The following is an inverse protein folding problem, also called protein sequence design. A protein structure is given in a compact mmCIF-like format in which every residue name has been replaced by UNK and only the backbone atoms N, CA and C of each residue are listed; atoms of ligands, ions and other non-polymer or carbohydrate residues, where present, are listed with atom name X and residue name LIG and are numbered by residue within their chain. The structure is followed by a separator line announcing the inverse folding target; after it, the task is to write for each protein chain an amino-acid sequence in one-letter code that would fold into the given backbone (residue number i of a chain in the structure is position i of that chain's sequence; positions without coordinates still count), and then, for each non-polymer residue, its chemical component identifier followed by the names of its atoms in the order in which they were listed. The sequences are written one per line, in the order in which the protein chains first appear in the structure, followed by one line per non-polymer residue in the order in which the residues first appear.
data_IF_158866652769
#
_entry.id   IF_158866652769
#
_cell.length_a   1.000
_cell.length_b   1.000
_cell.length_c   1.000
_cell.angle_alpha   90.00
_cell.angle_beta   90.00
_cell.angle_gamma   90.00
#
_symmetry.space_group_name_H-M   'P 1'
#
loop_
_entity.id
_entity.type
_entity.pdbx_description
1 polymer ?
#
# COMPACT_ATOMS: atom_id res chain seq x y z
N UNK A 1 -7.24 -28.23 6.37
CA UNK A 1 -7.26 -26.96 6.87
C UNK A 1 -7.22 -26.99 8.10
N UNK A 2 -6.68 -25.82 8.45
CA UNK A 2 -6.09 -25.45 9.70
C UNK A 2 -7.35 -25.24 11.02
N UNK A 3 -7.11 -25.49 11.86
CA UNK A 3 -8.24 -25.52 12.92
C UNK A 3 -7.96 -24.17 13.42
N UNK A 4 -9.00 -23.51 14.34
CA UNK A 4 -9.50 -22.30 14.67
C UNK A 4 -8.62 -21.73 15.70
N UNK A 5 -8.08 -22.38 16.42
CA UNK A 5 -7.19 -22.64 17.47
C UNK A 5 -5.65 -22.30 16.62
N UNK A 6 -5.28 -23.22 15.93
CA UNK A 6 -4.27 -22.64 14.70
C UNK A 6 -4.29 -21.90 14.19
N UNK A 7 -5.12 -21.08 13.35
CA UNK A 7 -5.05 -19.90 12.77
C UNK A 7 -5.27 -19.10 13.64
N UNK A 8 -5.75 -18.68 15.06
CA UNK A 8 -5.60 -17.56 16.08
C UNK A 8 -4.02 -17.91 16.18
N UNK A 9 -3.18 -18.88 16.73
CA UNK A 9 -1.94 -19.09 16.82
C UNK A 9 -0.85 -18.81 15.75
N UNK A 10 -1.55 -18.79 14.68
CA UNK A 10 -1.07 -18.37 13.42
C UNK A 10 -0.73 -16.93 13.21
N UNK A 11 -1.98 -16.39 13.52
CA UNK A 11 -2.18 -14.60 13.18
C UNK A 11 -1.29 -14.15 14.35
N UNK A 12 -1.41 -14.68 15.22
CA UNK A 12 -0.96 -14.23 16.61
C UNK A 12 0.87 -13.79 16.67
N UNK A 13 1.00 -15.04 15.92
CA UNK A 13 2.59 -15.06 15.33
C UNK A 13 2.92 -13.59 14.65
N UNK A 14 2.29 -13.82 13.16
CA UNK A 14 2.23 -12.83 12.36
C UNK A 14 2.19 -11.54 12.61
N UNK A 15 1.40 -11.19 14.02
CA UNK A 15 1.55 -9.73 14.38
C UNK A 15 2.25 -10.07 15.44
N UNK A 16 3.23 -10.44 15.96
CA UNK A 16 4.25 -10.20 17.18
C UNK A 16 5.40 -9.95 16.39
N UNK A 17 5.48 -10.56 14.62
CA UNK A 17 6.66 -10.26 13.92
C UNK A 17 6.50 -9.31 13.13
N UNK A 18 5.34 -8.48 12.74
CA UNK A 18 5.23 -7.40 12.59
C UNK A 18 5.25 -6.38 13.03
N UNK A 19 4.84 -6.23 14.76
CA UNK A 19 5.15 -5.47 15.61
C UNK A 19 6.57 -5.06 15.90
N UNK A 20 7.26 -6.59 15.75
CA UNK A 20 8.78 -6.21 16.00
C UNK A 20 9.63 -5.56 14.93
N UNK A 21 8.98 -5.67 13.39
CA UNK A 21 9.69 -4.95 12.06
C UNK A 21 9.28 -3.24 12.67
N UNK A 22 7.95 -3.05 12.68
CA UNK A 22 7.86 -1.43 13.12
C UNK A 22 8.61 -1.10 14.36
N UNK A 23 8.76 -1.78 15.54
CA UNK A 23 9.74 -1.29 16.24
C UNK A 23 11.18 -1.31 16.28
N UNK A 24 11.65 -2.35 15.69
CA UNK A 24 13.08 -1.90 14.88
C UNK A 24 13.16 -0.79 13.72
N UNK A 25 12.52 -1.35 12.59
CA UNK A 25 12.24 -0.18 11.29
C UNK A 25 11.55 0.49 11.40
N UNK A 26 10.61 0.95 11.98
CA UNK A 26 9.75 2.23 11.92
C UNK A 26 8.40 1.72 11.56
N UNK A 27 8.71 0.80 10.48
CA UNK A 27 7.15 0.16 9.59
C UNK A 27 7.73 -1.26 9.58
N UNK A 28 6.49 -2.12 9.03
CA UNK A 28 6.72 -3.29 8.24
C UNK A 28 6.03 -2.66 7.18
N UNK A 29 6.32 -4.01 6.00
CA UNK A 29 5.69 -4.33 4.49
C UNK A 29 5.40 -5.34 4.27
N UNK A 30 3.86 -5.77 4.30
CA UNK A 30 2.82 -6.91 4.16
C UNK A 30 2.86 -6.63 2.48
N UNK A 31 3.60 -8.55 2.26
CA UNK A 31 2.85 -8.39 0.50
C UNK A 31 2.06 -9.53 0.27
N UNK A 32 1.19 -9.59 -0.31
CA UNK A 32 0.14 -10.14 -0.65
C UNK A 32 0.74 -10.87 -2.33
N UNK A 33 0.57 -11.84 -2.64
CA UNK A 33 0.70 -12.83 -3.68
C UNK A 33 -1.20 -12.34 -4.51
N UNK A 34 -0.41 -12.10 -6.17
CA UNK A 34 -1.85 -12.18 -7.08
C UNK A 34 -1.82 -13.39 -7.29
N UNK A 35 -3.62 -13.61 -7.72
CA UNK A 35 -3.79 -14.80 -8.32
C UNK A 35 -5.07 -14.12 -8.89
N UNK A 36 -5.62 -15.50 -10.17
CA UNK A 36 -6.77 -15.07 -10.73
C UNK A 36 -8.11 -14.93 -10.14
N UNK A 37 -8.17 -15.27 -8.91
CA UNK A 37 -9.49 -15.08 -8.08
C UNK A 37 -8.94 -13.90 -6.94
N UNK A 38 -8.09 -13.73 -6.63
CA UNK A 38 -7.67 -12.01 -5.81
C UNK A 38 -7.48 -10.76 -6.67
N UNK A 39 -6.74 -11.13 -7.69
CA UNK A 39 -6.51 -9.98 -8.23
C UNK A 39 -4.87 -9.81 -8.49
N UNK A 40 -4.51 -8.69 -8.81
CA UNK A 40 -3.13 -8.39 -8.90
C UNK A 40 -2.36 -8.42 -7.47
N UNK A 41 -0.99 -8.70 -7.64
CA UNK A 41 -0.32 -8.77 -6.53
C UNK A 41 -0.07 -7.46 -5.61
N UNK A 42 0.04 -7.92 -4.87
CA UNK A 42 0.22 -5.98 -3.75
C UNK A 42 0.89 -6.16 -2.37
N UNK A 43 1.44 -5.20 -2.32
CA UNK A 43 1.96 -4.81 -0.69
C UNK A 43 1.61 -3.64 -0.43
N UNK A 44 1.66 -3.25 1.34
CA UNK A 44 1.10 -2.45 2.05
C UNK A 44 2.07 -2.11 3.30
N UNK A 45 2.15 -0.86 3.79
CA UNK A 45 2.55 -0.28 5.21
C UNK A 45 2.22 -0.99 5.87
N UNK A 46 2.66 -1.58 7.38
CA UNK A 46 2.21 -1.13 8.58
C UNK A 46 3.12 -0.81 9.37
N UNK A 47 2.78 0.69 10.31
CA UNK A 47 3.70 1.28 10.95
C UNK A 47 3.21 3.14 10.26
N UNK A 48 3.37 3.31 9.37
CA UNK A 48 2.85 4.18 9.11
C UNK A 48 2.45 5.51 10.07
N UNK A 49 1.07 4.69 10.45
CA UNK A 49 0.38 5.64 11.74
C UNK A 49 0.88 5.93 12.29
N UNK A 50 1.86 5.34 13.01
CA UNK A 50 2.86 5.81 14.28
C UNK A 50 3.82 7.44 13.95
N UNK A 51 3.97 7.86 12.75
CA UNK A 51 4.00 8.71 12.00
C UNK A 51 2.81 10.01 11.94
N UNK A 52 2.00 9.61 11.91
CA UNK A 52 0.60 10.49 12.26
C UNK A 52 0.41 10.62 10.21
N UNK A 53 0.73 9.53 9.65
CA UNK A 53 1.15 9.13 8.23
C UNK A 53 0.06 8.20 8.02
N UNK A 54 -0.72 8.31 6.89
CA UNK A 54 -1.64 7.04 5.82
C UNK A 54 -1.07 6.12 5.65
N UNK A 55 -0.97 4.81 5.81
CA UNK A 55 -0.57 3.95 5.00
C UNK A 55 -0.48 3.47 3.64
N UNK A 56 0.61 3.33 2.91
CA UNK A 56 0.83 3.08 1.21
C UNK A 56 0.44 1.92 0.91
N UNK A 57 -0.16 1.67 0.22
CA UNK A 57 -0.75 0.25 -1.18
C UNK A 57 -0.59 0.71 -2.03
N UNK A 58 0.38 -0.22 -2.99
CA UNK A 58 1.11 -1.02 -4.25
C UNK A 58 0.54 -1.99 -4.87
N UNK A 59 -0.04 -1.55 -6.56
CA UNK A 59 0.01 -3.18 -6.83
C UNK A 59 1.18 -3.12 -7.84
N UNK A 60 0.54 -4.60 -8.40
CA UNK A 60 1.07 -4.68 -9.48
C UNK A 60 3.03 -4.82 -9.71
N UNK A 61 3.72 -4.93 -9.19
CA UNK A 61 4.75 -4.75 -8.81
C UNK A 61 5.20 -6.43 -8.14
N UNK A 62 6.61 -7.26 -8.06
CA UNK A 62 7.18 -8.11 -7.53
C UNK A 62 7.79 -7.47 -6.23
N UNK A 63 7.71 -8.47 -5.55
CA UNK A 63 7.97 -8.37 -3.92
C UNK A 63 9.70 -7.16 -3.76
N UNK A 64 10.67 -7.18 -4.26
CA UNK A 64 11.92 -6.73 -4.45
C UNK A 64 11.37 -5.02 -4.51
N UNK A 65 10.74 -4.78 -5.87
CA UNK A 65 10.19 -3.27 -6.06
C UNK A 65 9.16 -2.82 -5.38
N UNK A 66 8.45 -3.38 -5.11
CA UNK A 66 7.47 -3.14 -3.98
C UNK A 66 7.42 -2.68 -2.40
N UNK A 67 9.29 -3.15 -2.15
CA UNK A 67 10.06 -3.23 -0.78
C UNK A 67 10.88 -1.78 -1.40
N UNK A 68 11.20 -2.00 -2.13
CA UNK A 68 12.07 -0.78 -2.75
C UNK A 68 11.36 0.25 -2.73
N UNK A 69 10.79 0.84 -3.42
CA UNK A 69 9.34 1.97 -3.66
C UNK A 69 8.84 2.86 -2.12
N UNK A 70 8.18 1.48 -1.30
CA UNK A 70 7.53 1.65 -0.23
C UNK A 70 8.40 1.99 1.04
N UNK A 71 9.95 1.31 0.84
CA UNK A 71 10.38 1.81 2.03
C UNK A 71 11.33 3.35 2.20
N UNK A 72 11.28 3.49 0.20
CA UNK A 72 11.78 4.52 0.14
C UNK A 72 10.94 6.10 0.17
N UNK A 73 9.53 5.79 -0.07
CA UNK A 73 8.58 6.60 0.75
C UNK A 73 8.63 6.77 2.05
N UNK A 74 8.25 5.94 2.78
CA UNK A 74 8.50 5.59 3.98
C UNK A 74 9.63 6.43 4.86
N UNK A 75 11.04 6.38 4.49
CA UNK A 75 12.02 6.75 4.92
C UNK A 75 11.95 8.28 4.37
N UNK A 76 10.90 9.24 3.29
CA UNK A 76 11.03 10.39 3.04
C UNK A 76 9.69 10.84 4.38
N UNK A 77 9.17 10.24 4.05
CA UNK A 77 8.02 10.45 5.33
C UNK A 77 8.77 10.25 6.70
N UNK A 78 9.68 9.89 6.67
CA UNK A 78 10.31 9.61 8.41
C UNK A 78 11.08 10.84 8.51
N UNK A 79 11.82 11.70 7.66
CA UNK A 79 12.54 13.02 7.45
C UNK A 79 11.12 14.46 7.42
N UNK A 80 9.73 13.74 6.88
CA UNK A 80 8.90 14.71 7.25
C UNK A 80 7.98 15.28 5.84
N UNK A 81 8.15 14.47 5.26
CA UNK A 81 8.15 14.42 3.78
C UNK A 81 6.12 14.19 4.11
N UNK A 82 5.27 15.35 3.82
CA UNK A 82 3.90 14.96 4.12
C UNK A 82 3.02 14.35 2.48
N UNK A 83 3.04 12.75 2.76
CA UNK A 83 2.34 13.04 1.55
C UNK A 83 0.77 12.94 1.53
N UNK A 84 -0.05 13.26 0.19
CA UNK A 84 -1.19 13.32 0.89
C UNK A 84 -1.83 12.97 -0.85
N UNK A 85 -3.34 13.14 -1.26
CA UNK A 85 -3.88 13.17 -2.25
C UNK A 85 -3.49 13.99 -3.43
N UNK A 86 -3.16 13.46 -4.31
CA UNK A 86 -3.00 14.18 -5.60
C UNK A 86 -1.77 14.62 -5.38
N UNK A 87 -0.77 14.04 -4.88
CA UNK A 87 0.55 14.85 -4.37
C UNK A 87 1.44 13.50 -5.99
N UNK A 88 2.40 14.02 -7.22
CA UNK A 88 3.02 13.18 -7.65
C UNK A 88 4.41 13.08 -7.22
N UNK A 89 4.70 11.87 -6.56
CA UNK A 89 6.37 11.25 -6.12
C UNK A 89 7.20 11.01 -7.23
N UNK A 90 8.55 11.26 -7.57
CA UNK A 90 9.51 10.40 -8.05
C UNK A 90 10.57 9.51 -6.86
N UNK A 91 10.70 8.12 -7.93
CA UNK A 91 11.31 7.45 -6.98
C UNK A 91 13.23 7.75 -7.30
N UNK A 92 13.57 7.82 -6.57
CA UNK A 92 15.56 7.95 -6.86
C UNK A 92 15.99 7.49 -7.87
N UNK A 93 15.95 6.07 -7.76
CA UNK A 93 16.28 4.76 -8.64
C UNK A 93 15.28 3.90 -9.58
N UNK A 94 15.01 5.49 -10.70
CA UNK A 94 13.58 4.73 -11.33
C UNK A 94 13.05 5.61 -12.59
N UNK A 95 12.37 5.33 -13.70
CA UNK A 95 11.32 6.03 -14.98
C UNK A 95 10.53 6.25 -14.42
N UNK A 96 10.17 6.01 -13.34
CA UNK A 96 8.75 5.78 -12.68
C UNK A 96 8.20 6.82 -11.99
N UNK A 97 7.20 7.70 -12.16
CA UNK A 97 6.89 8.35 -10.90
C UNK A 97 5.37 7.33 -10.45
N UNK A 98 4.86 8.24 -9.26
CA UNK A 98 3.69 7.84 -8.51
C UNK A 98 2.81 8.75 -8.04
N UNK A 99 1.38 8.82 -8.72
CA UNK A 99 0.65 9.37 -8.40
C UNK A 99 -0.30 8.84 -6.85
N UNK A 100 -0.29 9.98 -5.68
CA UNK A 100 -0.92 9.13 -4.71
C UNK A 100 -2.47 9.16 -4.63
N UNK A 101 -3.58 8.61 -4.50
CA UNK A 101 -4.35 8.44 -4.38
C UNK A 101 -4.97 7.83 -3.08
N UNK A 102 -5.85 9.08 -2.19
CA UNK A 102 -6.87 8.68 -1.19
C UNK A 102 -7.89 7.29 -1.51
N UNK A 103 -7.73 6.33 -0.48
CA UNK A 103 -8.38 4.93 -0.45
C UNK A 103 -9.45 4.94 0.19
N UNK A 104 -10.61 5.13 -0.10
CA UNK A 104 -12.04 5.26 0.55
C UNK A 104 -12.12 4.21 1.96
N UNK A 105 -11.89 2.82 1.41
CA UNK A 105 -11.85 1.51 2.78
C UNK A 105 -10.58 0.74 2.71
N UNK A 106 -9.75 0.95 3.52
CA UNK A 106 -8.61 0.58 3.22
C UNK A 106 -8.51 -1.32 4.02
N UNK A 107 -9.91 -1.97 5.18
CA UNK A 107 -10.29 -2.74 5.21
C UNK A 107 -10.01 -4.11 4.90
N UNK A 108 -10.22 -4.01 3.85
CA UNK A 108 -9.92 -5.31 2.70
C UNK A 108 -8.77 -5.59 2.21
N UNK A 109 -7.95 -4.56 2.31
CA UNK A 109 -6.42 -4.71 1.56
C UNK A 109 -5.50 -4.62 2.91
N UNK A 110 -5.48 -3.58 3.72
CA UNK A 110 -4.65 -3.19 4.54
C UNK A 110 -5.36 -4.23 6.06
N UNK A 111 -5.23 -5.64 5.55
CA UNK A 111 -5.51 -6.37 7.44
C UNK A 111 -4.74 -6.58 8.70
N UNK A 112 -3.32 -6.55 8.04
CA UNK A 112 -2.77 -5.93 9.45
C UNK A 112 -2.96 -4.76 9.93
N UNK A 113 -2.50 -4.28 9.24
CA UNK A 113 -2.56 -2.43 9.68
C UNK A 113 -3.98 -1.89 10.44
N UNK A 114 -5.02 -2.67 9.84
CA UNK A 114 -6.29 -2.20 10.53
C UNK A 114 -6.25 -2.79 11.74
N UNK A 115 -5.64 -4.35 11.77
CA UNK A 115 -5.32 -5.31 13.12
C UNK A 115 -4.77 -4.49 14.06
N UNK A 116 -3.20 -3.89 13.90
CA UNK A 116 -2.41 -3.08 14.47
C UNK A 116 -2.99 -1.97 15.14
N UNK A 117 -3.63 -0.83 13.88
CA UNK A 117 -3.60 0.25 14.44
C UNK A 117 -5.10 0.77 14.74
N UNK A 118 -6.38 -0.05 14.29
CA UNK A 118 -7.77 0.30 13.61
C UNK A 118 -8.17 0.49 15.49
N UNK A 119 -8.73 1.36 16.27
CA UNK A 119 -9.59 1.03 17.48
C UNK A 119 -11.00 0.31 16.71
N UNK A 120 -11.69 -0.76 18.04
CA UNK A 120 -12.89 -1.18 17.85
C UNK A 120 -14.33 -0.21 17.55
N UNK A 121 -14.52 -0.13 16.68
CA UNK A 121 -15.83 0.89 16.21
C UNK A 121 -15.21 2.12 15.73
N UNK A 122 -14.23 2.42 15.03
CA UNK A 122 -13.51 3.44 14.66
C UNK A 122 -13.62 3.04 12.82
N UNK A 123 -13.52 4.21 12.04
CA UNK A 123 -13.11 3.48 10.54
C UNK A 123 -11.51 3.46 10.09
N UNK A 124 -12.19 2.23 9.41
CA UNK A 124 -10.50 1.54 8.83
C UNK A 124 -9.58 2.63 8.72
N UNK A 125 -7.73 1.98 9.11
CA UNK A 125 -7.01 3.26 8.87
C UNK A 125 -6.52 4.01 7.29
N UNK A 126 -6.51 5.30 7.90
CA UNK A 126 -6.09 6.29 6.35
C UNK A 126 -5.03 5.42 5.77
N UNK A 127 -5.16 5.54 4.05
CA UNK A 127 -4.42 4.95 3.23
C UNK A 127 -4.47 5.31 2.22
N UNK A 128 -3.17 5.33 1.35
CA UNK A 128 -3.01 6.25 -0.12
C UNK A 128 -2.15 5.33 -0.83
N UNK A 129 -2.73 5.27 -1.78
CA UNK A 129 -2.90 4.05 -3.01
C UNK A 129 -1.55 4.76 -3.96
N UNK A 130 -0.21 4.01 -4.01
CA UNK A 130 0.34 4.34 -5.15
C UNK A 130 0.60 3.69 -6.33
N UNK A 131 0.14 4.56 -6.85
CA UNK A 131 -0.23 4.43 -8.26
C UNK A 131 0.90 5.23 -9.00
N UNK A 132 1.57 3.99 -9.91
CA UNK A 132 2.78 4.38 -10.81
C UNK A 132 2.01 4.47 -12.24
N UNK A 133 2.97 5.78 -13.17
CA UNK A 133 3.05 5.29 -14.09
C UNK A 133 3.82 4.07 -14.90
N UNK A 134 3.20 4.17 -16.30
CA UNK A 134 4.11 2.83 -16.93
C UNK A 134 5.33 3.43 -17.86
N UNK A 135 5.99 2.84 -18.56
CA UNK A 135 7.03 3.76 -19.30
C UNK A 135 7.23 4.69 -20.06
N UNK A 136 5.99 4.67 -20.37
CA UNK A 136 6.05 6.23 -21.76
C UNK A 136 5.37 7.46 -20.73
N UNK A 137 5.13 6.81 -18.90
CA UNK A 137 5.19 7.95 -18.16
C UNK A 137 3.54 8.42 -18.41
N UNK A 138 2.82 7.60 -18.68
CA UNK A 138 1.40 7.64 -18.63
C UNK A 138 0.33 6.67 -16.98
N UNK A 139 -0.44 7.73 -16.82
CA UNK A 139 -0.94 6.70 -15.23
C UNK A 139 -2.06 6.02 -16.20
N UNK A 140 -2.77 5.10 -15.17
CA UNK A 140 -3.70 3.74 -16.33
C UNK A 140 -5.27 4.34 -16.32
N UNK A 141 -5.75 5.71 -16.30
CA UNK A 141 -6.16 6.84 -16.82
C UNK A 141 -6.20 7.75 -18.38
N UNK A 142 -4.80 7.47 -18.16
CA UNK A 142 -4.67 8.12 -19.77
C UNK A 142 -4.32 7.65 -20.89
N UNK A 143 -5.07 8.54 -21.88
CA UNK A 143 -5.03 7.92 -23.25
C UNK A 143 -3.07 7.53 -23.79
N UNK A 144 -2.91 6.44 -24.31
CA UNK A 144 -1.53 5.80 -24.45
C UNK A 144 -0.88 4.82 -23.31
N UNK A 145 -1.59 4.76 -22.12
CA UNK A 145 -1.17 3.71 -21.28
C UNK A 145 -0.85 2.49 -21.72
N UNK A 146 0.22 1.90 -21.46
CA UNK A 146 0.53 0.41 -22.54
C UNK A 146 0.31 -0.75 -21.41
N UNK A 147 -0.17 -1.29 -20.16
CA UNK A 147 0.09 -2.44 -19.05
C UNK A 147 -1.25 -2.22 -19.10
N UNK A 148 -1.91 -3.51 -18.56
CA UNK A 148 -3.36 -3.92 -18.78
C UNK A 148 -3.86 -3.09 -17.16
N UNK A 149 -4.92 -2.66 -18.06
CA UNK A 149 -5.98 -2.32 -16.49
C UNK A 149 -5.96 -3.44 -15.36
N UNK A 150 -6.23 -4.40 -15.31
CA UNK A 150 -6.03 -4.90 -13.79
C UNK A 150 -4.72 -5.07 -13.27
N UNK A 151 -3.40 -4.37 -13.91
CA UNK A 151 -2.46 -4.38 -13.49
C UNK A 151 -2.05 -3.79 -11.89
N UNK A 152 -3.36 -2.53 -11.95
CA UNK A 152 -3.38 -1.61 -10.94
C UNK A 152 -4.90 -0.86 -10.48
N UNK A 153 -5.65 -1.73 -10.08
CA UNK A 153 -7.08 -1.13 -9.78
C UNK A 153 -6.68 0.04 -8.85
N UNK A 154 -7.52 0.98 -9.50
CA UNK A 154 -7.43 2.32 -8.54
C UNK A 154 -8.48 2.02 -7.76
N UNK A 155 -7.99 2.18 -6.54
CA UNK A 155 -9.30 1.65 -5.33
C UNK A 155 -9.81 3.63 -4.59
N UNK A 156 -9.35 4.53 -4.99
CA UNK A 156 -10.29 5.80 -4.79
C UNK A 156 -10.84 6.53 -6.44
N UNK A 157 -11.23 8.09 -6.41
CA UNK A 157 -11.23 8.81 -7.35
C UNK A 157 -10.19 8.59 -8.46
N UNK A 158 -10.38 8.57 -9.53
CA UNK A 158 -9.23 8.73 -10.38
C UNK A 158 -9.22 10.03 -10.87
N UNK A 159 -8.42 10.90 -10.96
CA UNK A 159 -7.97 11.81 -11.62
C UNK A 159 -9.08 12.51 -13.08
N UNK A 160 -9.72 13.38 -13.07
CA UNK A 160 -10.39 14.19 -13.78
C UNK A 160 -11.33 13.39 -14.50
N UNK A 161 -12.24 12.70 -13.36
CA UNK A 161 -13.12 11.76 -13.35
C UNK A 161 -14.51 12.38 -12.80
N UNK A 162 -14.33 13.41 -12.32
CA UNK A 162 -15.27 14.53 -11.81
C UNK A 162 -16.38 14.46 -12.94
N UNK A 163 -17.74 14.13 -12.68
CA UNK A 163 -19.17 14.26 -13.43
C UNK A 163 -19.59 14.94 -11.83
#
# INVERSE_FOLDING_TARGET
MPTPAQLIHFLDQEDARTRDMIRRYGWAIEYVYGSQRSGPPFGYTVGLSGYEHPELILFGWGTANTGYMLNELGARIREGDRMYDGRIVAFEEGVHRALLIEVPDSATHLVAANRVYREPGEPPVPALQVVTDDRWGYFPWEQGYSEPDERQPVLGTRPGTAQ
#
